data_IF_908489131828
#
_entry.id   IF_908489131828
#
_cell.length_a   1.000
_cell.length_b   1.000
_cell.length_c   1.000
_cell.angle_alpha   90.00
_cell.angle_beta   90.00
_cell.angle_gamma   90.00
#
_symmetry.space_group_name_H-M   'P 1'
#
loop_
_entity.id
_entity.type
_entity.pdbx_description
1 polymer ?
#
# COMPACT_ATOMS: atom_id res chain seq x y z
N UNK A 1 45.21 -9.28 -7.12
CA UNK A 1 44.70 -7.81 -7.37
C UNK A 1 42.78 -7.77 -6.89
N UNK A 2 42.77 -7.02 -5.43
CA UNK A 2 41.58 -6.84 -4.46
C UNK A 2 41.01 -6.43 -5.57
N UNK A 3 39.49 -6.48 -5.56
CA UNK A 3 38.71 -5.64 -5.80
C UNK A 3 37.79 -4.93 -5.00
N UNK A 4 38.11 -3.87 -5.30
CA UNK A 4 37.40 -2.57 -4.21
C UNK A 4 35.85 -2.99 -4.08
N UNK A 5 36.29 -2.45 -2.49
CA UNK A 5 34.85 -2.24 -2.06
C UNK A 5 34.35 -1.25 -2.57
N UNK A 6 33.37 -1.31 -3.58
CA UNK A 6 32.49 0.13 -3.61
C UNK A 6 31.22 -0.34 -2.84
N UNK A 7 30.63 0.81 -1.57
CA UNK A 7 29.60 0.84 -0.83
C UNK A 7 28.20 0.65 -1.74
N UNK A 8 28.02 -0.23 -2.67
CA UNK A 8 27.00 -0.45 -3.13
C UNK A 8 26.71 -1.69 -2.76
N UNK A 9 25.13 -1.23 -2.17
CA UNK A 9 24.25 -2.61 -1.59
C UNK A 9 23.73 -3.37 -2.97
N UNK A 10 23.71 -4.61 -2.20
CA UNK A 10 23.08 -5.87 -3.29
C UNK A 10 21.92 -5.80 -4.00
N UNK A 11 22.21 -6.18 -5.78
CA UNK A 11 21.23 -6.01 -6.38
C UNK A 11 20.13 -6.73 -6.51
N UNK A 12 18.99 -6.29 -5.88
CA UNK A 12 17.89 -6.67 -6.10
C UNK A 12 17.06 -7.12 -7.89
N UNK A 13 16.57 -8.44 -8.39
CA UNK A 13 15.64 -8.36 -9.15
C UNK A 13 14.25 -7.72 -9.08
N UNK A 14 14.07 -6.80 -10.11
CA UNK A 14 12.42 -6.38 -9.82
C UNK A 14 11.51 -7.93 -10.35
N UNK A 15 10.67 -7.77 -9.51
CA UNK A 15 9.80 -8.77 -9.98
C UNK A 15 8.36 -8.35 -10.94
N UNK A 16 7.91 -8.76 -11.77
CA UNK A 16 6.89 -8.64 -13.19
C UNK A 16 5.95 -8.91 -11.87
N UNK A 17 5.37 -8.43 -11.19
CA UNK A 17 4.19 -8.29 -10.48
C UNK A 17 3.54 -6.83 -9.91
N UNK A 18 2.37 -6.62 -10.47
CA UNK A 18 2.05 -5.42 -10.16
C UNK A 18 0.58 -5.64 -9.25
N UNK A 19 0.57 -4.19 -8.93
CA UNK A 19 -0.26 -3.72 -7.60
C UNK A 19 -1.23 -2.59 -7.64
N UNK A 20 -2.56 -2.90 -7.02
CA UNK A 20 -3.12 -1.38 -7.12
C UNK A 20 -3.33 -1.30 -5.82
N UNK A 21 -2.88 0.57 -5.25
CA UNK A 21 -3.14 1.18 -4.18
C UNK A 21 -4.41 1.81 -4.16
N UNK A 22 -5.05 2.03 -3.09
CA UNK A 22 -6.30 2.96 -2.36
C UNK A 22 -5.47 3.92 -1.10
N UNK A 23 -5.72 4.66 -1.33
CA UNK A 23 -5.19 6.39 -0.63
C UNK A 23 -6.47 6.04 0.16
N UNK A 24 -7.04 5.46 1.27
CA UNK A 24 -8.19 5.41 1.47
C UNK A 24 -8.13 6.77 3.00
N UNK A 25 -8.98 7.87 2.52
CA UNK A 25 -9.77 8.83 3.73
C UNK A 25 -10.35 8.66 4.96
N UNK A 26 -9.32 7.99 5.88
CA UNK A 26 -10.20 7.71 7.07
C UNK A 26 -8.78 6.78 7.41
N UNK A 27 -9.01 6.42 8.93
CA UNK A 27 -8.25 5.23 10.03
C UNK A 27 -9.27 4.21 9.63
N UNK A 28 -8.06 3.30 8.79
CA UNK A 28 -8.97 1.39 8.56
C UNK A 28 -8.78 0.51 9.70
N UNK A 29 -9.86 0.86 10.39
CA UNK A 29 -9.65 -0.41 11.53
C UNK A 29 -9.66 -1.63 11.00
N UNK A 30 -11.14 -2.01 10.17
CA UNK A 30 -11.32 -2.88 9.52
C UNK A 30 -11.29 -3.47 8.02
N UNK A 31 -10.93 -3.83 7.66
CA UNK A 31 -10.03 -4.61 6.17
C UNK A 31 -11.40 -4.78 5.02
N UNK A 32 -12.40 -5.54 6.34
CA UNK A 32 -13.62 -6.08 4.77
C UNK A 32 -14.55 -4.80 5.09
N UNK A 33 -14.59 -4.11 6.00
CA UNK A 33 -15.71 -2.64 6.11
C UNK A 33 -15.49 -1.74 5.53
N UNK A 34 -13.99 -1.49 5.10
CA UNK A 34 -13.52 -0.59 4.19
C UNK A 34 -13.75 -1.05 3.08
N UNK A 35 -13.48 -1.89 2.51
CA UNK A 35 -13.58 -2.92 0.97
C UNK A 35 -15.21 -2.60 1.06
N UNK A 36 -15.84 -2.77 1.84
CA UNK A 36 -17.46 -2.94 1.54
C UNK A 36 -17.81 -1.09 1.64
N UNK A 37 -17.25 -0.01 1.67
CA UNK A 37 -17.19 0.82 1.44
C UNK A 37 -17.11 1.66 0.03
N UNK A 38 -16.05 0.78 -1.08
CA UNK A 38 -15.83 1.00 -2.04
C UNK A 38 -16.70 -0.01 -2.84
N UNK A 39 -17.91 -0.72 -2.56
CA UNK A 39 -18.48 -1.49 -3.20
C UNK A 39 -17.54 -2.87 -3.40
N UNK A 40 -16.46 -3.13 -2.70
CA UNK A 40 -16.12 -4.62 -2.22
C UNK A 40 -15.11 -4.94 -3.14
N UNK A 41 -13.88 -5.44 -2.77
CA UNK A 41 -12.85 -6.13 -3.76
C UNK A 41 -12.85 -6.25 -5.10
N UNK A 42 -13.65 -7.30 -5.13
CA UNK A 42 -13.64 -7.78 -6.71
C UNK A 42 -14.73 -6.67 -7.47
N UNK A 43 -15.46 -5.79 -7.44
CA UNK A 43 -15.99 -4.58 -8.17
C UNK A 43 -14.45 -3.29 -8.28
N UNK A 44 -14.21 -3.34 -7.29
CA UNK A 44 -12.98 -2.06 -6.97
C UNK A 44 -11.58 -2.88 -7.72
N UNK A 45 -11.42 -4.25 -8.14
CA UNK A 45 -10.26 -4.87 -8.66
C UNK A 45 -10.78 -4.88 -10.37
N UNK A 46 -11.95 -4.73 -10.57
CA UNK A 46 -12.25 -4.90 -11.64
C UNK A 46 -12.46 -3.82 -12.43
N UNK A 47 -12.84 -2.52 -11.89
CA UNK A 47 -13.40 -1.96 -12.45
C UNK A 47 -11.62 -0.64 -12.40
N UNK A 48 -10.47 -0.77 -11.41
CA UNK A 48 -9.33 -0.07 -11.61
C UNK A 48 -8.73 -0.88 -12.92
N UNK A 49 -9.06 -2.40 -12.98
CA UNK A 49 -8.48 -3.09 -14.37
C UNK A 49 -9.03 -2.18 -15.48
N UNK A 50 -9.94 -1.99 -15.99
CA UNK A 50 -11.32 -1.90 -16.45
C UNK A 50 -10.75 0.05 -17.37
N UNK A 51 -10.85 0.79 -16.38
CA UNK A 51 -11.11 2.11 -16.44
C UNK A 51 -10.06 2.77 -15.88
N UNK A 52 -9.47 3.63 -16.35
CA UNK A 52 -8.59 4.76 -15.30
C UNK A 52 -9.33 6.09 -15.31
N UNK A 53 -10.42 6.20 -16.15
CA UNK A 53 -11.43 7.74 -16.55
C UNK A 53 -12.58 7.49 -15.20
N UNK A 54 -12.66 6.48 -15.06
CA UNK A 54 -14.31 6.53 -14.34
C UNK A 54 -14.06 6.12 -12.65
N UNK A 55 -14.39 7.12 -11.61
CA UNK A 55 -14.07 7.65 -10.63
C UNK A 55 -14.48 6.08 -9.43
N UNK A 56 -13.72 5.37 -8.91
CA UNK A 56 -13.82 5.02 -7.72
C UNK A 56 -14.77 5.65 -6.53
N UNK A 57 -16.02 5.11 -6.65
CA UNK A 57 -17.16 5.33 -5.24
C UNK A 57 -16.65 4.97 -4.40
N UNK A 58 -16.18 5.90 -3.18
CA UNK A 58 -16.42 6.04 -2.14
C UNK A 58 -17.71 6.04 -0.80
N UNK A 59 -18.47 4.92 -0.24
CA UNK A 59 -19.97 5.20 0.75
C UNK A 59 -19.57 4.97 2.04
N UNK A 60 -19.20 5.60 2.75
CA UNK A 60 -18.92 5.67 4.36
C UNK A 60 -20.40 4.39 4.97
N UNK A 61 -21.39 4.97 4.49
CA UNK A 61 -22.77 4.41 5.04
C UNK A 61 -23.15 3.59 3.25
N UNK A 62 -22.82 2.36 3.16
CA UNK A 62 -23.08 1.27 1.83
C UNK A 62 -24.30 1.00 2.03
N UNK A 63 -25.56 1.31 2.94
CA UNK A 63 -26.92 1.02 3.16
C UNK A 63 -27.75 1.96 2.86
N UNK A 64 -27.30 2.89 3.26
CA UNK A 64 -27.92 4.41 2.83
C UNK A 64 -27.82 5.54 1.38
N UNK A 65 -28.54 4.81 0.55
CA UNK A 65 -28.51 5.52 -0.70
C UNK A 65 -28.94 6.84 -0.75
N UNK A 66 -29.28 7.61 0.21
CA UNK A 66 -29.50 9.10 0.22
C UNK A 66 -28.28 9.82 0.14
N UNK A 67 -27.62 9.77 0.30
CA UNK A 67 -25.64 10.23 1.11
C UNK A 67 -25.38 9.68 -0.69
N UNK A 68 -24.34 11.10 -1.15
CA UNK A 68 -23.24 11.14 -1.78
C UNK A 68 -22.42 10.74 -1.79
N UNK A 69 -21.81 9.71 -2.79
CA UNK A 69 -20.71 9.63 -2.96
C UNK A 69 -19.53 10.13 -2.11
N UNK A 70 -18.12 9.99 -2.10
CA UNK A 70 -17.11 10.46 -2.55
C UNK A 70 -16.26 10.12 -3.89
N UNK A 71 -15.81 10.75 -4.69
CA UNK A 71 -15.29 10.58 -5.74
C UNK A 71 -13.84 10.12 -5.65
N UNK A 72 -13.31 8.76 -6.02
CA UNK A 72 -11.97 8.64 -6.11
C UNK A 72 -11.30 8.72 -7.40
N UNK A 73 -10.58 9.21 -7.46
CA UNK A 73 -9.57 9.64 -9.13
C UNK A 73 -8.37 8.05 -9.03
N UNK A 74 -8.75 7.74 -9.99
CA UNK A 74 -7.56 6.39 -10.20
C UNK A 74 -6.88 6.95 -11.35
N UNK A 75 -5.46 7.15 -10.57
CA UNK A 75 -3.77 8.25 -11.28
C UNK A 75 -2.86 6.74 -11.47
N UNK A 76 -2.69 6.90 -13.02
CA UNK A 76 -1.50 6.18 -12.91
C UNK A 76 0.06 6.19 -12.49
N UNK A 77 0.58 5.79 -11.67
CA UNK A 77 1.83 5.84 -10.91
C UNK A 77 3.12 4.73 -11.49
N UNK A 78 4.33 5.01 -10.64
CA UNK A 78 5.07 3.95 -10.76
C UNK A 78 5.39 3.75 -9.23
N UNK A 79 5.09 3.59 -8.29
CA UNK A 79 5.73 3.04 -7.58
C UNK A 79 6.01 1.53 -6.86
N UNK A 80 6.86 1.52 -6.04
CA UNK A 80 7.49 0.08 -5.66
C UNK A 80 6.83 -0.08 -4.04
N UNK A 81 6.20 -1.52 -4.01
CA UNK A 81 6.08 -2.33 -2.76
C UNK A 81 7.36 -2.62 -2.23
N UNK A 82 7.58 -2.36 -0.81
CA UNK A 82 8.52 -2.86 -0.37
C UNK A 82 8.46 -3.44 0.79
N UNK A 83 8.66 -4.65 0.93
CA UNK A 83 8.91 -5.44 2.73
C UNK A 83 9.76 -4.90 3.16
N UNK A 84 9.85 -4.85 4.31
CA UNK A 84 11.10 -4.19 5.10
C UNK A 84 10.54 -5.59 6.67
N UNK A 85 11.52 -6.12 6.59
CA UNK A 85 12.02 -7.02 8.00
C UNK A 85 13.29 -6.56 8.56
N UNK A 86 12.83 -6.82 9.74
CA UNK A 86 14.19 -5.83 11.10
C UNK A 86 13.76 -7.35 11.73
N UNK A 87 14.94 -7.42 12.87
CA UNK A 87 15.34 -7.92 14.11
C UNK A 87 14.64 -7.13 14.93
N UNK A 88 13.66 -7.66 16.14
CA UNK A 88 13.69 -6.77 17.57
C UNK A 88 13.67 -7.54 18.26
N UNK A 89 14.07 -7.07 19.47
CA UNK A 89 14.31 -8.02 20.88
C UNK A 89 12.57 -7.35 21.26
N UNK A 90 11.77 -8.47 21.56
CA UNK A 90 10.86 -9.08 22.56
C UNK A 90 11.12 -9.56 24.00
N UNK A 91 10.47 -8.58 24.54
CA UNK A 91 10.70 -8.81 26.38
C UNK A 91 9.26 -9.81 26.86
N UNK A 92 9.39 -10.68 27.66
CA UNK A 92 7.80 -10.72 28.57
C UNK A 92 6.75 -10.41 28.61
N UNK A 93 7.50 -9.33 28.99
CA UNK A 93 6.23 -8.10 29.33
C UNK A 93 5.76 -7.31 28.34
N UNK A 94 6.23 -7.11 27.25
CA UNK A 94 5.30 -7.05 25.58
C UNK A 94 6.25 -5.68 25.56
N UNK A 95 7.42 -5.75 26.36
CA UNK A 95 8.48 -4.63 25.62
C UNK A 95 9.02 -4.86 24.49
N UNK A 96 9.40 -3.59 23.36
CA UNK A 96 10.25 -4.04 22.76
C UNK A 96 11.27 -3.26 22.39
N UNK A 97 12.75 -3.87 21.99
CA UNK A 97 13.69 -3.36 21.95
C UNK A 97 14.27 -3.20 20.64
N UNK A 98 14.85 -2.48 19.71
CA UNK A 98 14.99 -1.89 18.30
C UNK A 98 16.42 -2.52 18.88
N UNK A 99 16.96 -3.10 18.09
CA UNK A 99 18.57 -3.61 17.48
C UNK A 99 19.35 -2.36 17.04
N UNK A 100 20.33 -1.91 17.75
CA UNK A 100 21.55 -1.28 17.33
C UNK A 100 21.71 -1.28 15.86
N UNK A 101 21.39 -0.78 15.06
CA UNK A 101 21.76 -0.39 13.49
C UNK A 101 22.42 -1.36 12.83
N UNK A 102 23.59 -1.37 13.40
CA UNK A 102 24.62 -2.21 13.30
C UNK A 102 24.93 -3.38 13.67
N UNK A 103 23.87 -3.96 14.43
CA UNK A 103 23.40 -5.52 14.84
C UNK A 103 22.68 -5.89 14.12
N UNK A 104 21.72 -5.19 13.51
CA UNK A 104 20.38 -5.26 12.99
C UNK A 104 20.25 -5.63 10.99
N UNK A 105 20.15 -6.71 11.22
CA UNK A 105 20.30 -6.91 9.38
C UNK A 105 18.88 -6.90 8.94
N UNK A 106 18.75 -5.92 8.32
CA UNK A 106 17.29 -5.43 7.32
C UNK A 106 17.55 -6.48 6.03
N UNK A 107 16.12 -6.88 6.23
CA UNK A 107 15.99 -7.97 5.31
C UNK A 107 14.70 -7.05 4.17
N UNK A 108 15.43 -6.67 3.15
CA UNK A 108 14.51 -5.87 2.21
C UNK A 108 13.94 -6.27 0.74
N UNK A 109 13.23 -6.62 0.64
CA UNK A 109 12.16 -7.48 -0.05
C UNK A 109 11.58 -6.49 -1.31
N UNK A 110 11.90 -6.21 -2.82
CA UNK A 110 10.59 -5.71 -3.40
C UNK A 110 9.65 -7.09 -4.01
N UNK A 111 8.50 -5.85 -3.36
CA UNK A 111 7.55 -6.80 -3.71
C UNK A 111 6.67 -6.97 -5.18
N UNK A 112 7.30 -5.53 -5.56
CA UNK A 112 6.56 -5.50 -6.75
C UNK A 112 6.10 -3.65 -7.32
N UNK A 113 5.65 -3.97 -8.45
CA UNK A 113 5.37 -2.17 -8.39
C UNK A 113 3.48 -1.63 -8.93
N UNK A 114 3.61 -0.25 -8.27
CA UNK A 114 1.87 -0.68 -7.88
C UNK A 114 2.10 0.80 -9.51
N UNK A 115 0.95 0.21 -10.13
CA UNK A 115 0.95 1.09 -11.42
C UNK A 115 -0.25 1.90 -11.55
N UNK A 116 -1.42 1.68 -10.69
CA UNK A 116 -2.78 2.75 -10.00
C UNK A 116 -2.82 2.95 -8.80
N UNK A 117 -2.84 4.10 -8.68
CA UNK A 117 -3.40 4.38 -7.49
C UNK A 117 -4.68 5.33 -7.16
N UNK A 118 -5.94 4.81 -6.64
CA UNK A 118 -6.74 5.42 -6.26
C UNK A 118 -6.43 6.77 -5.20
N UNK A 119 -7.30 7.61 -5.49
CA UNK A 119 -6.97 9.18 -4.65
C UNK A 119 -8.21 9.68 -4.38
N UNK A 120 -8.30 10.11 -2.70
CA UNK A 120 -9.71 10.83 -3.07
C UNK A 120 -9.03 12.23 -2.54
N UNK A 121 -9.22 13.33 -3.66
CA UNK A 121 -8.95 14.69 -3.55
C UNK A 121 -9.98 15.53 -3.47
N UNK A 122 -11.34 15.25 -3.32
CA UNK A 122 -12.53 15.78 -3.34
C UNK A 122 -12.63 16.33 -1.99
N UNK A 123 -11.95 15.42 -1.24
CA UNK A 123 -11.51 16.54 0.08
C UNK A 123 -10.88 17.83 0.58
N UNK A 124 -11.08 19.18 0.39
CA UNK A 124 -10.61 20.09 0.80
C UNK A 124 -9.86 19.88 2.59
N UNK A 125 -8.20 19.59 2.49
CA UNK A 125 -7.99 19.79 3.80
C UNK A 125 -8.08 20.97 4.44
#
# INVERSE_FOLDING_TARGET
MEEENSGISKRIKFPNKFFYSIEYPGYVVNIDKALKTLGGSDNISNHIATSDKDPVELRYEPNNKSLLPLLGEVVPTNNVLIKIKRKIKKYKDGRIEELEPEKNSWDVEIVGWINKTVRFRGILN
#
